data_IF_907244559019
#
_entry.id   IF_907244559019
#
_cell.length_a   1.000
_cell.length_b   1.000
_cell.length_c   1.000
_cell.angle_alpha   90.00
_cell.angle_beta   90.00
_cell.angle_gamma   90.00
#
_symmetry.space_group_name_H-M   'P 1'
#
loop_
_entity.id
_entity.type
_entity.pdbx_description
1 polymer ?
#
# COMPACT_ATOMS: atom_id res chain seq x y z
N UNK A 1 1.01 -4.85 39.64
CA UNK A 1 0.73 -3.29 38.27
C UNK A 1 1.98 -4.17 37.38
N UNK A 2 0.92 -5.35 36.32
CA UNK A 2 1.60 -5.22 35.17
C UNK A 2 1.78 -3.92 34.15
N UNK A 3 3.33 -4.39 33.80
CA UNK A 3 4.22 -3.34 32.71
C UNK A 3 3.33 -3.42 31.87
N UNK A 4 2.67 -2.92 30.96
CA UNK A 4 2.48 -2.64 29.84
C UNK A 4 3.57 -2.36 28.86
N UNK A 5 3.63 -3.22 28.14
CA UNK A 5 5.11 -2.84 27.25
C UNK A 5 4.57 -1.68 26.10
N UNK A 6 5.43 -0.96 26.23
CA UNK A 6 5.13 0.14 24.90
C UNK A 6 4.63 -0.35 23.65
N UNK A 7 3.67 0.40 23.05
CA UNK A 7 3.30 -0.63 21.80
C UNK A 7 4.46 0.08 20.68
N UNK A 8 5.46 -0.23 19.97
CA UNK A 8 6.32 0.49 19.29
C UNK A 8 5.55 -0.19 17.71
N UNK A 9 5.09 1.15 17.21
CA UNK A 9 4.36 0.93 15.81
C UNK A 9 5.31 2.09 15.17
N UNK A 10 5.83 1.28 13.95
CA UNK A 10 6.00 1.65 12.59
C UNK A 10 5.69 1.65 10.97
N UNK A 11 5.10 2.51 10.50
CA UNK A 11 4.30 2.53 9.32
C UNK A 11 5.04 2.89 8.17
N UNK A 12 5.08 2.83 7.07
CA UNK A 12 6.39 3.59 5.91
C UNK A 12 5.08 3.09 5.08
N UNK A 13 5.00 4.37 4.04
CA UNK A 13 4.30 4.01 2.77
C UNK A 13 5.37 4.84 1.87
N UNK A 14 5.34 3.88 0.87
CA UNK A 14 6.35 4.62 -0.40
C UNK A 14 6.02 4.05 -1.62
N UNK A 15 5.66 5.38 -3.20
CA UNK A 15 5.49 5.07 -4.19
C UNK A 15 6.19 5.08 -5.26
N UNK A 16 6.05 4.02 -6.15
CA UNK A 16 7.27 4.05 -7.00
C UNK A 16 7.01 3.80 -8.62
N UNK A 17 7.69 4.05 -9.25
CA UNK A 17 7.42 3.67 -10.99
C UNK A 17 8.40 2.33 -11.10
N UNK A 18 7.19 1.53 -12.03
CA UNK A 18 7.71 0.33 -12.33
C UNK A 18 8.59 0.30 -13.42
N UNK A 19 9.02 -0.67 -13.77
CA UNK A 19 10.18 -0.66 -14.52
C UNK A 19 9.34 -2.42 -15.45
N UNK A 20 9.48 -2.00 -16.83
CA UNK A 20 9.68 -3.09 -17.86
C UNK A 20 10.94 -4.36 -17.46
N UNK A 21 10.92 -5.90 -17.69
CA UNK A 21 11.82 -6.63 -18.31
C UNK A 21 13.10 -6.27 -18.47
N UNK A 22 12.82 -4.88 -19.58
CA UNK A 22 14.16 -4.54 -19.47
C UNK A 22 15.06 -3.58 -18.81
N UNK A 23 14.67 -2.73 -17.38
CA UNK A 23 14.68 -2.17 -16.45
C UNK A 23 14.21 -0.60 -16.73
N UNK A 24 13.64 -0.16 -17.90
CA UNK A 24 13.27 0.85 -18.22
C UNK A 24 12.15 1.21 -17.28
N UNK A 25 11.91 2.22 -16.97
CA UNK A 25 10.70 2.86 -15.98
C UNK A 25 9.76 3.48 -17.23
N UNK A 26 8.49 2.81 -16.71
CA UNK A 26 7.27 2.73 -18.01
C UNK A 26 6.39 3.72 -17.21
N UNK A 27 5.86 4.37 -18.29
CA UNK A 27 4.99 5.43 -18.03
C UNK A 27 3.62 4.94 -18.38
N UNK A 28 3.06 5.46 -16.96
CA UNK A 28 1.35 4.83 -16.93
C UNK A 28 1.37 3.60 -16.23
N UNK A 29 2.72 3.13 -15.81
CA UNK A 29 2.78 1.88 -14.64
C UNK A 29 3.27 2.72 -13.26
N UNK A 30 2.42 2.10 -12.55
CA UNK A 30 2.81 2.48 -11.06
C UNK A 30 2.79 2.13 -10.07
N UNK A 31 3.43 1.90 -8.69
CA UNK A 31 3.36 1.10 -7.88
C UNK A 31 2.95 1.56 -6.28
N UNK A 32 2.89 0.81 -5.35
CA UNK A 32 2.48 1.71 -3.94
C UNK A 32 2.70 0.50 -2.70
N UNK A 33 3.56 0.71 -2.07
CA UNK A 33 4.10 0.08 -1.08
C UNK A 33 3.63 0.61 0.41
N UNK A 34 2.26 -0.35 1.44
CA UNK A 34 2.37 0.02 2.54
C UNK A 34 2.46 -0.71 3.84
N UNK A 35 3.54 -0.64 4.32
CA UNK A 35 3.74 -1.52 5.61
C UNK A 35 3.54 -0.89 7.19
N UNK A 36 3.12 -1.63 7.99
CA UNK A 36 3.02 -1.63 8.93
C UNK A 36 3.94 -2.69 10.22
N UNK A 37 4.50 -2.54 11.45
CA UNK A 37 5.12 -3.22 11.84
C UNK A 37 4.32 -2.68 13.60
N UNK A 38 4.62 -3.74 14.83
CA UNK A 38 4.80 -3.33 15.76
C UNK A 38 5.02 -4.86 16.36
N UNK A 39 5.39 -4.66 18.16
CA UNK A 39 5.77 -5.78 18.17
C UNK A 39 4.35 -7.13 19.31
N UNK A 40 3.43 -6.28 19.11
CA UNK A 40 2.09 -7.47 19.28
C UNK A 40 1.57 -7.65 18.11
N UNK A 41 1.63 -7.38 16.88
CA UNK A 41 0.66 -7.75 15.93
C UNK A 41 1.44 -8.18 14.77
N UNK A 42 3.11 -8.26 14.65
CA UNK A 42 3.98 -8.64 13.74
C UNK A 42 3.64 -7.48 12.95
N UNK A 43 4.37 -8.28 11.91
CA UNK A 43 4.60 -7.34 9.96
C UNK A 43 3.24 -7.44 9.50
N UNK A 44 2.60 -6.73 8.58
CA UNK A 44 2.21 -6.34 7.63
C UNK A 44 2.67 -5.57 6.60
N UNK A 45 2.54 -6.15 5.03
CA UNK A 45 2.93 -5.04 3.92
C UNK A 45 1.98 -5.58 2.96
N UNK A 46 1.53 -4.27 2.23
CA UNK A 46 0.81 -4.37 0.74
C UNK A 46 1.15 -3.74 -0.20
N UNK A 47 1.87 -4.76 -1.29
CA UNK A 47 1.71 -3.83 -2.42
C UNK A 47 0.91 -3.80 -3.31
N UNK A 48 0.22 -2.68 -3.97
CA UNK A 48 -0.21 -2.41 -5.34
C UNK A 48 0.62 -2.05 -6.06
N UNK A 49 0.20 -2.92 -7.57
CA UNK A 49 1.08 -2.32 -8.59
C UNK A 49 -0.25 -2.31 -9.93
N UNK A 50 -0.05 -0.88 -11.00
CA UNK A 50 -1.09 -0.79 -11.79
C UNK A 50 -0.49 -0.34 -12.66
N UNK A 51 -0.50 -1.29 -13.90
CA UNK A 51 -0.17 -1.26 -15.32
C UNK A 51 -1.69 -1.25 -16.72
N UNK A 52 -1.53 -0.26 -17.46
CA UNK A 52 -1.86 -0.73 -18.88
C UNK A 52 -1.68 -2.26 -19.49
N UNK A 53 -2.81 -2.62 -19.94
CA UNK A 53 -2.35 -3.76 -20.48
C UNK A 53 -3.36 -3.76 -21.84
N UNK A 54 -3.07 -4.72 -22.94
CA UNK A 54 -3.63 -5.05 -24.10
C UNK A 54 -4.85 -4.71 -24.10
N UNK A 55 -5.86 -4.75 -25.01
CA UNK A 55 -7.44 -4.63 -25.51
C UNK A 55 -7.52 -3.64 -24.12
N UNK A 56 -7.33 -2.22 -23.73
CA UNK A 56 -7.54 -1.06 -23.31
C UNK A 56 -7.86 -1.41 -21.40
N UNK A 57 -7.25 -2.44 -21.23
CA UNK A 57 -7.80 -2.47 -19.28
C UNK A 57 -6.24 -2.43 -18.83
N UNK A 58 -7.16 -2.08 -17.80
CA UNK A 58 -6.14 -1.97 -16.41
C UNK A 58 -5.21 -3.29 -15.31
N UNK A 59 -4.39 -3.75 -15.87
CA UNK A 59 -4.28 -4.79 -14.41
C UNK A 59 -3.42 -4.27 -13.60
N UNK A 60 -4.57 -4.89 -12.16
CA UNK A 60 -3.99 -4.53 -10.62
C UNK A 60 -3.25 -5.57 -10.04
N UNK A 61 -2.15 -5.71 -9.71
CA UNK A 61 -1.53 -6.82 -9.03
C UNK A 61 -1.57 -6.07 -7.52
N UNK A 62 -2.36 -6.96 -6.72
CA UNK A 62 -2.33 -6.83 -4.93
C UNK A 62 -1.16 -7.76 -4.63
N UNK A 63 -0.10 -7.48 -3.63
CA UNK A 63 0.46 -8.56 -3.03
C UNK A 63 0.28 -8.29 -1.60
N UNK A 64 0.29 -9.52 -0.56
CA UNK A 64 0.02 -9.18 0.61
C UNK A 64 0.99 -9.51 1.24
N UNK A 65 1.91 -9.25 2.35
CA UNK A 65 2.72 -10.12 2.99
C UNK A 65 2.33 -9.80 4.57
N UNK A 66 2.07 -11.15 5.44
CA UNK A 66 2.00 -10.90 7.02
C UNK A 66 3.19 -11.70 7.65
N UNK A 67 3.62 -10.95 8.89
CA UNK A 67 4.22 -12.37 9.86
C UNK A 67 4.04 -11.91 10.79
N UNK A 68 3.72 -12.84 11.83
CA UNK A 68 3.78 -13.22 13.35
C UNK A 68 4.38 -12.45 14.33
N UNK A 69 4.15 -11.71 15.74
CA UNK A 69 5.45 -11.99 16.40
C UNK A 69 6.05 -13.07 16.62
N UNK A 70 7.54 -12.93 16.37
CA UNK A 70 8.12 -14.32 17.05
C UNK A 70 8.22 -15.09 15.76
N UNK A 71 7.34 -15.46 14.88
CA UNK A 71 7.68 -15.83 13.60
C UNK A 71 8.76 -15.67 12.58
N UNK A 72 9.56 -16.96 12.18
CA UNK A 72 11.17 -16.61 11.60
C UNK A 72 10.88 -16.58 10.20
N UNK A 73 9.45 -16.55 9.44
CA UNK A 73 8.60 -16.53 8.20
C UNK A 73 7.89 -16.12 7.74
N UNK A 74 8.23 -15.23 6.48
CA UNK A 74 6.82 -14.79 5.72
C UNK A 74 5.96 -15.24 5.45
N UNK A 75 4.73 -14.67 5.29
CA UNK A 75 3.57 -16.02 4.52
C UNK A 75 2.71 -14.38 3.62
N UNK A 76 3.15 -14.92 2.64
CA UNK A 76 2.87 -13.64 1.48
C UNK A 76 1.54 -14.07 0.42
N UNK A 77 0.46 -13.59 0.04
CA UNK A 77 -0.59 -13.95 -0.99
C UNK A 77 -0.46 -13.02 -2.44
N UNK A 78 -0.92 -13.04 -3.35
CA UNK A 78 -1.00 -12.42 -4.37
C UNK A 78 -2.19 -12.66 -5.17
N UNK A 79 -2.93 -11.50 -5.57
CA UNK A 79 -3.74 -11.28 -6.75
C UNK A 79 -3.53 -10.37 -7.84
N UNK A 80 -4.41 -11.20 -9.24
CA UNK A 80 -4.47 -10.17 -10.39
C UNK A 80 -5.58 -9.64 -10.33
N UNK A 81 -6.22 -8.54 -10.59
CA UNK A 81 -7.25 -8.42 -10.95
C UNK A 81 -7.46 -7.39 -12.54
N UNK A 82 -8.31 -7.37 -13.75
CA UNK A 82 -8.37 -5.92 -14.43
C UNK A 82 -9.70 -5.51 -14.20
N UNK A 83 -9.55 -3.81 -14.47
CA UNK A 83 -10.34 -2.87 -14.51
C UNK A 83 -10.46 -2.71 -15.77
N UNK A 84 -11.38 -1.61 -16.05
CA UNK A 84 -11.88 -0.25 -17.19
C UNK A 84 -10.89 0.45 -16.91
N UNK A 85 -10.75 1.18 -18.33
CA UNK A 85 -10.08 2.41 -17.18
C UNK A 85 -11.08 3.58 -16.81
N UNK A 86 -12.14 3.02 -17.08
CA UNK A 86 -13.18 4.23 -16.45
C UNK A 86 -13.20 4.15 -15.10
N UNK A 87 -13.32 2.90 -14.54
CA UNK A 87 -13.34 2.36 -12.81
C UNK A 87 -12.00 2.96 -12.25
N UNK A 88 -11.31 2.63 -12.99
CA UNK A 88 -9.76 3.09 -12.32
C UNK A 88 -9.42 4.39 -12.01
N UNK A 89 -10.43 5.61 -13.25
CA UNK A 89 -10.01 6.81 -13.36
C UNK A 89 -11.23 7.92 -12.00
N UNK A 90 -11.97 6.58 -12.00
CA UNK A 90 -13.16 6.64 -10.63
C UNK A 90 -12.86 6.71 -9.74
N UNK A 91 -12.17 5.85 -9.30
CA UNK A 91 -11.54 5.08 -8.32
C UNK A 91 -10.11 6.10 -7.70
N UNK A 92 -9.54 6.27 -8.79
CA UNK A 92 -8.49 7.65 -8.46
C UNK A 92 -9.01 8.62 -8.08
N UNK A 93 -10.13 9.18 -8.52
CA UNK A 93 -10.99 10.55 -7.79
C UNK A 93 -11.07 10.02 -6.28
N UNK A 94 -11.99 9.13 -5.88
CA UNK A 94 -11.93 8.85 -5.04
C UNK A 94 -10.92 8.54 -3.89
N UNK A 95 -9.57 8.14 -3.91
CA UNK A 95 -8.77 8.14 -3.53
C UNK A 95 -8.21 9.36 -3.12
N UNK A 96 -8.21 10.15 -4.09
CA UNK A 96 -7.57 11.71 -3.83
C UNK A 96 -8.48 12.53 -2.97
N UNK A 97 -9.70 12.31 -2.70
CA UNK A 97 -10.63 13.09 -1.99
C UNK A 97 -10.52 12.42 -0.50
N UNK A 98 -10.26 10.91 -0.80
CA UNK A 98 -10.34 10.38 0.39
C UNK A 98 -8.60 10.74 1.14
N UNK A 99 -7.62 11.12 0.77
CA UNK A 99 -6.76 11.87 0.96
C UNK A 99 -6.58 12.67 1.36
N UNK A 100 -7.31 14.35 0.86
CA UNK A 100 -7.80 15.20 1.28
C UNK A 100 -8.38 15.69 2.79
N UNK A 101 -9.28 14.72 2.87
CA UNK A 101 -10.03 14.63 4.06
C UNK A 101 -9.28 13.63 4.99
N UNK A 102 -8.79 13.24 5.13
CA UNK A 102 -7.77 12.05 5.70
C UNK A 102 -6.96 13.63 6.43
N UNK A 103 -6.28 14.52 5.51
CA UNK A 103 -5.46 15.69 5.94
C UNK A 103 -6.08 16.45 6.76
N UNK A 104 -6.99 17.17 6.38
CA UNK A 104 -7.66 18.19 7.00
C UNK A 104 -8.28 17.35 8.73
N UNK A 105 -8.66 16.17 8.69
CA UNK A 105 -8.64 15.33 10.29
C UNK A 105 -7.47 15.41 11.07
N UNK A 106 -5.94 15.62 10.30
CA UNK A 106 -4.86 15.36 10.96
C UNK A 106 -5.00 16.33 12.60
N UNK A 107 -4.76 15.75 13.66
CA UNK A 107 -4.81 15.94 14.89
C UNK A 107 -3.79 17.46 14.75
N UNK A 108 -4.28 18.76 14.58
CA UNK A 108 -3.49 20.10 14.98
C UNK A 108 -2.68 20.24 16.37
N UNK A 109 -1.17 20.51 16.21
CA UNK A 109 -0.76 20.43 17.13
C UNK A 109 -0.80 21.26 18.04
N UNK A 110 -1.05 20.62 19.47
CA UNK A 110 -1.61 21.46 20.98
C UNK A 110 -0.54 22.32 20.90
N UNK A 111 -0.46 23.53 21.23
CA UNK A 111 0.22 24.67 21.78
C UNK A 111 0.66 23.83 23.40
N UNK A 112 1.86 23.83 23.10
CA UNK A 112 3.00 23.85 24.56
C UNK A 112 3.04 24.72 24.98
#
# INVERSE_FOLDING_TARGET
MERREEVEQVDLSEVYGRVDPSGQVMDGWAGISVSSSNNERGRSAVEIDVRPVLLGRVEVRVKTTSRKPGAGKDHSKSLYVNATPEAIRDFAGRLMKCADLAERNKLKPRPV
#
